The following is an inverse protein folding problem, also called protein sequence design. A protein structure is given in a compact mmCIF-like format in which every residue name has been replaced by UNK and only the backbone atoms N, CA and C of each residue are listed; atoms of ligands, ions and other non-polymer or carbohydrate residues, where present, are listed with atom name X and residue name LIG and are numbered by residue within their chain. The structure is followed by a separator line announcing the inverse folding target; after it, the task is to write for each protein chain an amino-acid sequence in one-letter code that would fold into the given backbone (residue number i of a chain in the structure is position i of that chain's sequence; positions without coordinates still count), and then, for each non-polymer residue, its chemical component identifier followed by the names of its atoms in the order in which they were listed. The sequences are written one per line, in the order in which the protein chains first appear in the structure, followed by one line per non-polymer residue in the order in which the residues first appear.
data_IF_540450805015
#
_entry.id   IF_540450805015
#
_cell.length_a   1.000
_cell.length_b   1.000
_cell.length_c   1.000
_cell.angle_alpha   90.00
_cell.angle_beta   90.00
_cell.angle_gamma   90.00
#
_symmetry.space_group_name_H-M   'P 1'
#
loop_
_entity.id
_entity.type
_entity.pdbx_description
1 polymer ?
#
# COMPACT_ATOMS: atom_id res chain seq x y z
N UNK A 1 -49.92 44.88 4.43
CA UNK A 1 -50.10 44.32 5.84
C UNK A 1 -48.68 44.93 6.11
N UNK A 2 -48.45 46.33 6.60
CA UNK A 2 -48.44 46.54 8.30
C UNK A 2 -47.96 45.55 8.57
N UNK A 3 -46.73 45.95 9.79
CA UNK A 3 -46.04 46.72 10.62
C UNK A 3 -44.81 46.44 10.94
N UNK A 4 -43.84 47.64 11.19
CA UNK A 4 -42.96 48.54 12.04
C UNK A 4 -42.33 47.79 13.40
N UNK A 5 -41.32 47.83 13.51
CA UNK A 5 -40.80 48.99 14.72
C UNK A 5 -38.88 48.90 14.76
N UNK A 6 -38.66 50.10 14.74
CA UNK A 6 -37.49 51.49 15.38
C UNK A 6 -36.48 51.04 16.24
N UNK A 7 -35.18 51.14 16.46
CA UNK A 7 -35.24 53.01 15.96
C UNK A 7 -33.42 53.62 16.68
N UNK A 8 -33.08 53.86 15.93
CA UNK A 8 -32.71 55.66 15.75
C UNK A 8 -31.84 55.84 17.51
N UNK A 9 -30.28 56.48 17.35
CA UNK A 9 -29.91 57.48 18.09
C UNK A 9 -28.27 57.49 18.18
N UNK A 10 -27.35 58.47 17.64
CA UNK A 10 -27.36 59.77 17.27
C UNK A 10 -26.09 59.99 16.58
N UNK A 11 -25.96 61.15 15.55
CA UNK A 11 -26.27 62.42 15.41
C UNK A 11 -24.27 63.07 16.02
N UNK A 12 -24.01 63.96 14.87
CA UNK A 12 -23.63 65.20 14.62
C UNK A 12 -22.42 65.34 13.76
N UNK A 13 -23.29 66.23 12.77
CA UNK A 13 -21.95 66.81 11.59
C UNK A 13 -22.14 68.63 12.46
N UNK A 14 -20.94 69.35 12.67
CA UNK A 14 -20.82 70.42 12.83
C UNK A 14 -19.51 71.16 11.73
N UNK A 15 -19.53 71.64 11.04
CA UNK A 15 -18.23 72.51 10.78
C UNK A 15 -18.03 73.19 11.37
N UNK A 16 -15.97 73.12 11.13
CA UNK A 16 -15.00 74.95 11.83
C UNK A 16 -14.06 74.73 10.86
N UNK A 17 -13.59 76.04 10.60
CA UNK A 17 -12.91 76.60 9.62
C UNK A 17 -11.53 77.12 10.31
N UNK A 18 -10.58 77.29 10.41
CA UNK A 18 -9.02 78.11 10.04
C UNK A 18 -7.68 77.60 11.51
N UNK A 19 -7.03 77.66 11.42
CA UNK A 19 -5.82 77.79 10.79
C UNK A 19 -4.58 77.04 11.27
N UNK A 20 -3.64 77.26 10.81
CA UNK A 20 -2.27 77.18 10.96
C UNK A 20 -0.99 76.29 11.80
N UNK A 21 -0.31 75.40 11.06
CA UNK A 21 0.55 74.95 11.97
C UNK A 21 1.65 74.28 10.52
N UNK A 22 2.77 74.32 10.17
CA UNK A 22 3.80 73.93 10.09
C UNK A 22 4.41 72.69 9.46
N UNK A 23 4.71 72.78 7.63
CA UNK A 23 5.07 71.30 7.55
C UNK A 23 6.13 70.80 7.82
N UNK A 24 7.00 69.69 8.40
CA UNK A 24 7.41 68.91 8.74
C UNK A 24 7.79 67.75 7.87
N UNK A 25 8.52 67.50 7.00
CA UNK A 25 9.00 66.64 5.93
C UNK A 25 9.71 65.57 6.63
N UNK A 26 9.03 64.62 7.21
CA UNK A 26 9.55 63.42 7.64
C UNK A 26 9.76 62.20 6.24
N UNK A 27 10.92 62.24 5.92
CA UNK A 27 11.90 61.16 5.27
C UNK A 27 11.61 59.95 6.10
N UNK A 28 10.85 59.03 5.45
CA UNK A 28 10.49 57.10 6.23
C UNK A 28 11.61 56.72 5.31
N UNK A 29 12.76 56.59 5.51
CA UNK A 29 13.19 55.41 5.77
C UNK A 29 12.81 53.82 4.91
N UNK A 30 12.78 53.37 3.71
CA UNK A 30 12.27 52.03 3.61
C UNK A 30 13.63 51.21 4.35
N UNK A 31 13.58 50.65 5.67
CA UNK A 31 14.44 49.40 5.73
C UNK A 31 14.10 48.01 5.35
N UNK A 32 14.54 47.77 4.42
CA UNK A 32 14.95 46.14 3.95
C UNK A 32 15.45 45.81 4.82
N UNK A 33 13.99 44.74 5.51
CA UNK A 33 14.33 43.51 6.42
C UNK A 33 14.98 42.24 5.82
N UNK A 34 16.02 42.29 6.15
CA UNK A 34 16.53 40.68 5.61
C UNK A 34 15.98 39.49 6.24
N UNK A 35 15.79 38.30 5.77
CA UNK A 35 15.57 37.20 6.52
C UNK A 35 16.08 36.75 7.53
N UNK A 36 14.95 36.92 8.51
CA UNK A 36 15.72 36.42 9.45
C UNK A 36 17.12 35.31 9.90
N UNK A 37 18.25 35.75 10.49
CA UNK A 37 19.40 35.05 10.42
C UNK A 37 18.66 33.69 11.14
N UNK A 38 18.83 32.56 10.98
CA UNK A 38 18.70 31.37 12.26
C UNK A 38 19.75 31.35 13.02
N UNK A 39 19.09 31.83 14.41
CA UNK A 39 19.70 31.17 15.14
C UNK A 39 20.70 30.04 15.23
N UNK A 40 22.13 30.06 15.21
CA UNK A 40 22.69 28.69 15.69
C UNK A 40 22.64 28.01 16.27
N UNK A 41 21.86 26.69 16.51
CA UNK A 41 21.36 25.89 17.90
C UNK A 41 22.97 25.52 17.71
N UNK A 42 23.23 26.27 19.45
CA UNK A 42 24.45 25.62 19.69
C UNK A 42 24.16 24.47 20.66
N UNK A 43 24.56 22.90 20.09
CA UNK A 43 24.33 21.95 20.07
C UNK A 43 25.08 21.59 21.30
N UNK A 44 24.39 20.89 22.75
CA UNK A 44 25.14 20.73 24.14
C UNK A 44 26.20 19.95 23.72
N UNK A 45 27.38 20.21 24.68
CA UNK A 45 28.67 19.19 24.09
C UNK A 45 28.36 17.85 24.18
N UNK A 46 27.59 17.20 23.46
CA UNK A 46 28.23 15.45 23.21
C UNK A 46 29.69 14.90 24.00
N UNK A 47 29.06 14.62 25.59
CA UNK A 47 30.40 13.22 25.86
C UNK A 47 30.10 12.41 24.63
N UNK A 48 31.34 12.28 24.40
CA UNK A 48 31.48 10.72 23.29
C UNK A 48 30.71 9.91 23.75
N UNK A 49 29.91 8.65 23.27
CA UNK A 49 29.01 7.80 23.34
C UNK A 49 30.56 6.59 23.51
N UNK A 50 30.00 5.99 24.51
CA UNK A 50 31.21 5.23 25.38
C UNK A 50 31.03 3.77 24.66
N UNK A 51 29.89 3.05 23.99
CA UNK A 51 29.81 2.54 23.46
C UNK A 51 29.05 2.58 21.97
N UNK A 52 29.27 1.45 20.71
CA UNK A 52 28.58 1.92 20.05
C UNK A 52 26.92 1.86 20.20
N UNK A 53 26.26 2.29 19.29
CA UNK A 53 24.74 1.95 19.20
C UNK A 53 24.17 1.80 17.94
N UNK A 54 23.28 1.04 18.31
CA UNK A 54 22.64 0.77 16.36
C UNK A 54 21.46 0.52 16.30
N UNK A 55 21.12 1.07 15.35
CA UNK A 55 19.90 1.34 15.05
C UNK A 55 19.14 -0.17 14.09
N UNK A 56 17.91 -0.15 13.75
CA UNK A 56 16.96 -1.25 12.80
C UNK A 56 16.23 -0.10 12.39
N UNK A 57 16.44 -0.09 11.23
CA UNK A 57 15.48 0.34 10.36
C UNK A 57 14.77 -0.69 9.73
N UNK A 58 12.90 -0.84 9.73
CA UNK A 58 12.65 -1.72 8.46
C UNK A 58 11.01 -1.33 7.90
N UNK A 59 10.55 -2.10 6.91
CA UNK A 59 9.75 -1.69 6.16
C UNK A 59 9.26 -2.66 5.45
N UNK A 60 8.13 -3.01 4.69
CA UNK A 60 7.85 -3.50 3.53
C UNK A 60 7.63 -3.22 2.52
N UNK A 61 7.66 -3.76 1.40
CA UNK A 61 8.43 -3.80 0.13
C UNK A 61 7.28 -2.92 -0.94
N UNK A 62 5.89 -3.79 -0.04
CA UNK A 62 5.05 -3.04 -1.59
C UNK A 62 3.94 -2.30 -0.89
N UNK A 63 4.00 -2.00 0.18
CA UNK A 63 2.88 -1.02 1.26
C UNK A 63 1.63 -1.96 1.86
N UNK A 64 1.11 -2.96 0.66
CA UNK A 64 0.07 -3.61 1.25
C UNK A 64 0.37 -5.00 0.52
N UNK A 65 0.18 -6.26 0.53
CA UNK A 65 -0.07 -7.59 0.11
C UNK A 65 -1.08 -7.72 -0.05
N UNK A 66 -1.93 -8.38 -1.41
CA UNK A 66 -3.32 -8.75 -1.11
C UNK A 66 -3.13 -9.87 -1.68
N UNK A 67 -3.92 -11.06 -0.87
CA UNK A 67 -4.39 -12.14 -0.80
C UNK A 67 -5.90 -12.87 -1.46
N UNK A 68 -6.10 -13.72 -1.76
CA UNK A 68 -7.20 -14.41 -1.70
C UNK A 68 -8.22 -15.12 -0.36
N UNK A 69 -9.40 -15.35 0.40
CA UNK A 69 -9.50 -15.33 1.40
C UNK A 69 -10.01 -17.07 1.62
N UNK A 70 -9.64 -17.44 0.25
CA UNK A 70 -9.88 -19.00 0.08
C UNK A 70 -9.54 -19.26 -1.74
N UNK A 71 -8.81 -20.74 -1.41
CA UNK A 71 -8.27 -20.86 -2.35
C UNK A 71 -8.52 -22.72 -3.16
N UNK A 72 -9.92 -23.09 -3.20
CA UNK A 72 -10.56 -23.93 -3.67
C UNK A 72 -10.83 -24.24 -4.61
N UNK A 73 -11.11 -22.84 -5.08
CA UNK A 73 -11.65 -22.80 -6.67
C UNK A 73 -10.60 -22.15 -7.47
N UNK A 74 -10.14 -21.33 -7.11
CA UNK A 74 -9.16 -20.45 -7.67
C UNK A 74 -8.28 -19.52 -6.97
N UNK A 75 -7.38 -18.95 -7.26
CA UNK A 75 -6.00 -18.04 -6.78
C UNK A 75 -5.72 -16.92 -7.54
N UNK A 76 -5.67 -15.95 -6.97
CA UNK A 76 -4.70 -14.45 -7.58
C UNK A 76 -3.71 -14.73 -6.96
N UNK A 77 -3.63 -14.40 -5.79
CA UNK A 77 -2.58 -14.37 -4.96
C UNK A 77 -2.27 -14.77 -3.62
N UNK A 78 -1.59 -16.16 -2.94
CA UNK A 78 -0.85 -16.29 -2.02
C UNK A 78 -1.29 -15.79 -0.91
N UNK A 79 -1.38 -16.41 0.62
CA UNK A 79 -0.54 -15.28 1.39
C UNK A 79 0.74 -15.32 1.59
N UNK A 80 1.03 -14.22 1.71
CA UNK A 80 2.55 -13.36 1.39
C UNK A 80 2.67 -11.74 1.91
N UNK A 81 4.11 -11.77 2.45
CA UNK A 81 4.39 -10.62 3.15
C UNK A 81 5.90 -10.54 2.69
N UNK A 82 6.61 -9.15 2.40
CA UNK A 82 8.24 -9.15 1.97
C UNK A 82 8.62 -7.86 3.12
N UNK A 83 9.16 -8.52 4.36
CA UNK A 83 9.98 -7.47 5.14
C UNK A 83 11.22 -6.88 4.92
N UNK A 84 11.99 -5.75 4.85
CA UNK A 84 13.36 -5.39 4.76
C UNK A 84 13.61 -4.91 5.74
N UNK A 85 14.80 -5.05 6.21
CA UNK A 85 15.93 -4.21 7.26
C UNK A 85 17.30 -3.83 7.11
N UNK A 86 17.44 -2.91 7.74
CA UNK A 86 18.73 -2.32 7.58
C UNK A 86 19.53 -1.96 8.94
N UNK A 87 20.39 -2.80 9.81
CA UNK A 87 21.02 -2.78 10.90
C UNK A 87 22.36 -1.40 11.11
N UNK A 88 22.36 0.30 11.39
CA UNK A 88 23.38 0.87 11.41
C UNK A 88 23.57 0.71 12.69
N UNK A 89 24.95 0.40 12.54
CA UNK A 89 26.38 0.72 13.44
C UNK A 89 26.40 2.56 13.43
N UNK A 90 26.24 2.91 14.57
CA UNK A 90 27.03 4.03 15.01
C UNK A 90 28.47 4.02 16.04
N UNK A 91 29.26 4.15 15.54
CA UNK A 91 30.71 3.77 16.53
C UNK A 91 30.70 4.66 17.29
N UNK A 92 31.17 4.06 18.72
CA UNK A 92 31.72 5.03 20.24
C UNK A 92 32.32 6.05 19.45
N UNK A 93 32.62 7.54 19.89
CA UNK A 93 33.26 8.38 20.28
C UNK A 93 33.15 9.01 18.40
N UNK A 94 32.29 8.92 17.94
CA UNK A 94 32.29 9.55 16.84
C UNK A 94 32.61 9.01 15.68
N UNK A 95 32.00 9.04 14.46
CA UNK A 95 32.73 8.55 13.08
C UNK A 95 31.23 8.44 12.39
N UNK A 96 31.46 8.14 11.04
CA UNK A 96 30.54 7.85 9.78
C UNK A 96 29.37 6.36 10.56
N UNK A 97 28.26 6.65 10.11
CA UNK A 97 27.20 5.32 10.51
C UNK A 97 27.74 4.84 9.57
N UNK A 98 27.69 3.23 9.62
CA UNK A 98 27.56 1.82 8.83
C UNK A 98 26.81 1.13 8.98
N UNK A 99 26.33 0.82 7.74
CA UNK A 99 25.50 -0.81 7.40
C UNK A 99 26.26 -1.81 7.83
N UNK A 100 25.44 -2.69 8.66
CA UNK A 100 26.20 -4.17 9.03
C UNK A 100 25.45 -5.07 8.99
N UNK A 101 26.02 -6.66 8.16
CA UNK A 101 25.11 -7.76 8.13
C UNK A 101 26.16 -8.82 8.49
N UNK A 102 27.05 -8.60 8.68
CA UNK A 102 28.25 -9.57 9.47
C UNK A 102 28.13 -9.56 10.89
N UNK A 103 27.76 -10.33 11.48
CA UNK A 103 27.98 -11.04 13.33
C UNK A 103 26.47 -10.37 14.02
N UNK A 104 25.37 -9.91 13.55
CA UNK A 104 24.30 -9.72 13.26
C UNK A 104 23.41 -10.59 12.85
N UNK A 105 22.41 -10.71 13.61
CA UNK A 105 21.02 -11.33 12.76
C UNK A 105 20.00 -10.80 12.90
N UNK A 106 19.05 -10.57 12.33
CA UNK A 106 17.66 -9.85 12.83
C UNK A 106 16.69 -10.91 12.36
N UNK A 107 15.69 -11.06 13.96
CA UNK A 107 14.73 -12.27 13.74
C UNK A 107 13.41 -10.97 13.79
N UNK A 108 12.54 -11.86 13.34
CA UNK A 108 11.44 -11.12 12.91
C UNK A 108 10.64 -12.18 13.77
N UNK A 109 9.09 -11.76 14.44
CA UNK A 109 7.61 -12.16 14.88
C UNK A 109 6.54 -11.65 14.47
N UNK A 110 5.16 -11.60 14.97
CA UNK A 110 4.01 -11.28 15.45
C UNK A 110 3.54 -11.36 16.40
N UNK A 111 2.86 -10.59 17.07
CA UNK A 111 2.77 -10.81 18.60
C UNK A 111 1.55 -11.38 18.91
N UNK A 112 0.37 -11.40 18.10
CA UNK A 112 -1.12 -11.49 18.02
C UNK A 112 -1.28 -12.53 16.85
N UNK A 113 -0.49 -13.26 15.55
CA UNK A 113 -0.88 -13.72 14.62
C UNK A 113 0.64 -15.03 14.37
N UNK A 114 0.51 -15.70 15.34
CA UNK A 114 1.45 -17.09 15.64
C UNK A 114 1.34 -17.78 14.15
N UNK A 115 0.21 -17.95 13.15
CA UNK A 115 -0.42 -19.27 12.76
C UNK A 115 -1.09 -18.25 11.71
N UNK A 116 -1.64 -18.74 10.39
CA UNK A 116 -2.61 -18.37 8.98
C UNK A 116 -3.48 -19.57 8.82
N UNK A 117 -2.76 -20.93 8.96
CA UNK A 117 -3.66 -22.16 8.34
C UNK A 117 -4.76 -22.14 8.92
N UNK A 118 -5.01 -21.91 10.65
CA UNK A 118 -6.50 -21.73 10.64
C UNK A 118 -7.57 -21.04 10.22
N UNK A 119 -6.87 -19.94 9.41
CA UNK A 119 -7.79 -18.34 8.99
C UNK A 119 -7.89 -18.62 7.72
N UNK A 120 -7.22 -19.60 6.67
CA UNK A 120 -7.49 -19.86 5.33
C UNK A 120 -6.70 -20.95 4.92
N UNK A 121 -7.29 -21.43 4.35
CA UNK A 121 -7.21 -22.96 3.58
C UNK A 121 -6.06 -22.95 2.31
N UNK A 122 -5.23 -22.00 2.30
CA UNK A 122 -4.18 -22.14 1.52
C UNK A 122 -3.14 -23.33 1.46
N UNK A 123 -2.75 -23.96 2.24
CA UNK A 123 -2.20 -25.21 2.94
C UNK A 123 -2.53 -26.48 2.31
N UNK A 124 -3.79 -26.56 2.16
CA UNK A 124 -4.79 -27.25 1.34
C UNK A 124 -4.65 -27.48 -0.28
N UNK A 125 -4.35 -26.62 -1.13
CA UNK A 125 -4.21 -26.63 -2.31
C UNK A 125 -3.31 -25.96 -2.54
N UNK A 126 -2.29 -25.44 -1.65
CA UNK A 126 -1.03 -24.65 -2.23
C UNK A 126 0.17 -25.74 -3.41
N UNK A 127 0.13 -27.14 -2.95
CA UNK A 127 0.84 -27.62 -4.34
C UNK A 127 0.15 -28.27 -5.56
N UNK A 128 -1.07 -28.09 -5.24
CA UNK A 128 -1.92 -27.87 -6.78
C UNK A 128 -1.77 -26.36 -7.49
N UNK A 129 -1.99 -25.57 -6.75
CA UNK A 129 -2.02 -24.21 -7.23
C UNK A 129 -0.87 -23.43 -7.76
N UNK A 130 0.60 -23.68 -7.44
CA UNK A 130 2.17 -23.75 -7.70
C UNK A 130 2.81 -24.72 -7.84
N UNK A 131 2.24 -26.21 -7.96
CA UNK A 131 2.63 -27.20 -8.68
C UNK A 131 4.00 -27.60 -8.13
N UNK A 132 4.35 -27.31 -7.21
CA UNK A 132 4.80 -27.64 -5.92
C UNK A 132 4.81 -29.37 -5.85
N UNK A 133 6.36 -29.74 -5.86
CA UNK A 133 6.63 -30.63 -5.90
C UNK A 133 6.46 -32.13 -4.71
N UNK A 134 6.25 -31.06 -3.24
CA UNK A 134 5.75 -31.71 -1.94
C UNK A 134 4.19 -30.66 -1.39
N UNK A 135 3.79 -30.70 -0.87
CA UNK A 135 3.23 -29.54 0.15
C UNK A 135 3.81 -29.31 1.17
N UNK A 136 3.49 -27.80 1.31
CA UNK A 136 3.99 -26.54 1.46
C UNK A 136 3.91 -27.45 3.77
N UNK A 137 4.66 -27.14 4.06
CA UNK A 137 4.60 -27.50 5.55
C UNK A 137 3.78 -26.43 6.24
N UNK A 138 2.94 -26.43 7.01
CA UNK A 138 1.44 -25.57 7.61
C UNK A 138 2.22 -24.65 8.11
N UNK A 139 1.57 -23.12 7.73
CA UNK A 139 2.27 -21.73 8.00
C UNK A 139 3.60 -21.65 7.69
N UNK A 140 4.10 -22.27 6.71
CA UNK A 140 5.71 -22.03 5.69
C UNK A 140 5.05 -21.78 4.79
N UNK A 141 5.64 -20.47 4.04
CA UNK A 141 5.12 -20.05 2.86
C UNK A 141 5.98 -20.58 1.57
N UNK A 142 5.81 -19.77 0.36
CA UNK A 142 6.36 -20.03 -0.75
C UNK A 142 7.99 -20.57 -0.82
N UNK A 143 8.50 -19.66 -0.48
CA UNK A 143 9.99 -18.96 -0.02
C UNK A 143 10.86 -19.59 1.73
N UNK A 144 9.73 -20.40 2.08
CA UNK A 144 10.30 -20.97 3.17
C UNK A 144 10.27 -20.01 4.38
N UNK A 145 10.11 -19.04 4.62
CA UNK A 145 9.74 -18.34 5.85
C UNK A 145 8.16 -18.47 6.62
N UNK A 146 8.56 -18.62 7.97
CA UNK A 146 6.86 -18.70 8.68
C UNK A 146 6.24 -17.53 8.87
N UNK A 147 5.37 -17.29 10.29
CA UNK A 147 5.43 -16.08 10.95
C UNK A 147 6.12 -15.43 12.44
N UNK A 148 7.36 -16.13 12.13
CA UNK A 148 8.59 -16.16 13.47
C UNK A 148 9.74 -16.94 12.31
N UNK A 149 11.13 -16.02 12.37
CA UNK A 149 12.07 -16.50 12.19
C UNK A 149 13.11 -15.27 11.78
N UNK A 150 14.33 -15.92 11.46
CA UNK A 150 15.38 -14.83 11.22
C UNK A 150 15.12 -14.43 9.29
N UNK A 151 15.77 -13.25 9.19
CA UNK A 151 15.45 -12.60 8.07
C UNK A 151 16.67 -12.97 6.97
N UNK A 152 16.73 -13.47 5.64
CA UNK A 152 17.97 -13.36 5.32
C UNK A 152 18.65 -12.40 5.31
N UNK A 153 20.35 -12.78 5.44
CA UNK A 153 21.34 -11.47 5.28
C UNK A 153 21.87 -11.51 3.98
N UNK A 154 21.24 -9.99 3.26
CA UNK A 154 21.80 -9.35 1.91
C UNK A 154 23.23 -8.94 2.17
N UNK A 155 23.89 -8.26 1.22
CA UNK A 155 24.72 -7.62 1.29
C UNK A 155 24.90 -6.23 2.17
N UNK A 156 23.77 -5.62 2.00
CA UNK A 156 23.51 -4.60 2.99
C UNK A 156 22.62 -4.36 3.52
N UNK A 157 21.47 -5.58 3.84
CA UNK A 157 20.09 -5.28 4.21
C UNK A 157 19.83 -7.11 4.65
N UNK A 158 18.85 -6.87 5.45
CA UNK A 158 18.36 -8.14 5.57
C UNK A 158 16.57 -8.18 5.23
N UNK A 159 16.10 -9.68 4.54
CA UNK A 159 14.79 -9.63 4.13
C UNK A 159 14.01 -10.69 4.46
N UNK A 160 12.91 -11.25 4.97
CA UNK A 160 12.02 -11.90 5.19
C UNK A 160 10.98 -12.06 4.00
N UNK A 161 11.59 -12.54 2.89
CA UNK A 161 10.33 -12.62 1.54
C UNK A 161 9.19 -13.58 1.68
N UNK A 162 8.32 -13.50 1.73
CA UNK A 162 7.11 -14.58 1.46
C UNK A 162 6.54 -15.45 2.79
N UNK A 163 6.46 -14.34 3.69
CA UNK A 163 6.28 -14.79 4.98
C UNK A 163 4.04 -14.87 4.64
N UNK A 164 3.94 -16.21 5.06
CA UNK A 164 2.35 -16.22 4.44
C UNK A 164 1.32 -15.39 5.54
N UNK A 165 1.66 -14.42 5.57
CA UNK A 165 1.07 -13.74 6.70
C UNK A 165 -0.65 -13.29 6.02
N UNK A 166 -2.05 -13.06 6.94
CA UNK A 166 -2.71 -13.04 7.07
C UNK A 166 -3.66 -12.10 7.85
N UNK A 167 -4.86 -11.29 7.29
CA UNK A 167 -5.45 -9.66 8.20
C UNK A 167 -5.59 -10.36 9.21
N UNK A 168 -5.44 -11.00 10.02
CA UNK A 168 -6.48 -11.95 10.64
C UNK A 168 -5.38 -12.26 12.49
N UNK A 169 -5.83 -11.73 13.41
CA UNK A 169 -5.08 -11.95 14.13
C UNK A 169 -5.78 -13.30 15.22
N UNK A 170 -4.56 -13.76 15.93
CA UNK A 170 -5.27 -15.47 16.48
C UNK A 170 -6.09 -15.12 17.77
N UNK A 171 -5.97 -13.99 18.28
CA UNK A 171 -7.25 -13.88 19.36
C UNK A 171 -9.03 -12.79 18.69
N UNK A 172 -8.40 -12.86 17.65
CA UNK A 172 -9.83 -12.87 16.42
C UNK A 172 -10.09 -13.18 14.86
N UNK A 173 -9.71 -14.42 14.78
CA UNK A 173 -9.81 -14.90 13.39
C UNK A 173 -10.70 -14.63 12.57
N UNK A 174 -11.90 -14.07 12.60
CA UNK A 174 -13.16 -13.52 12.29
C UNK A 174 -12.81 -12.13 11.53
N UNK A 175 -11.86 -11.27 12.65
CA UNK A 175 -11.99 -9.72 12.37
C UNK A 175 -10.74 -9.07 11.52
N UNK A 176 -11.11 -8.56 10.52
CA UNK A 176 -10.08 -7.90 9.88
C UNK A 176 -9.18 -6.88 10.36
N UNK A 177 -7.80 -7.38 10.70
CA UNK A 177 -6.65 -6.43 10.99
C UNK A 177 -5.53 -6.07 9.90
N UNK A 178 -5.98 -5.47 8.67
CA UNK A 178 -4.99 -5.53 7.56
C UNK A 178 -3.62 -4.71 8.11
N UNK A 179 -3.43 -4.34 9.13
CA UNK A 179 -2.21 -3.77 9.67
C UNK A 179 -1.31 -4.48 10.40
N UNK A 180 -0.66 -5.46 10.33
CA UNK A 180 -0.33 -6.03 11.33
C UNK A 180 1.09 -5.27 11.84
N UNK A 181 1.68 -6.05 12.70
CA UNK A 181 2.58 -5.19 13.68
C UNK A 181 3.82 -6.42 13.75
N UNK A 182 4.52 -6.04 12.67
CA UNK A 182 6.46 -6.82 12.76
C UNK A 182 6.87 -6.89 13.80
N UNK A 183 7.51 -7.30 14.63
CA UNK A 183 9.16 -6.76 15.58
C UNK A 183 9.96 -7.54 15.22
N UNK A 184 10.91 -6.31 14.75
CA UNK A 184 12.12 -6.69 14.20
C UNK A 184 13.68 -6.83 15.45
N UNK A 185 14.14 -7.76 15.44
CA UNK A 185 14.67 -7.37 16.57
C UNK A 185 16.42 -7.74 16.12
N UNK A 186 17.22 -6.86 16.20
CA UNK A 186 18.97 -6.92 15.91
C UNK A 186 19.15 -7.87 17.34
N UNK A 187 20.32 -9.03 16.80
CA UNK A 187 20.95 -9.34 18.05
C UNK A 187 22.30 -9.34 17.53
N UNK A 188 23.30 -9.53 18.52
CA UNK A 188 24.52 -10.03 18.17
C UNK A 188 25.14 -11.55 18.14
N UNK A 189 25.52 -12.21 17.42
CA UNK A 189 25.72 -12.68 16.76
C UNK A 189 26.54 -14.38 17.71
N UNK A 190 28.08 -13.62 18.27
CA UNK A 190 28.55 -14.08 19.25
C UNK A 190 28.05 -14.09 20.74
N UNK A 191 27.07 -13.20 21.43
CA UNK A 191 26.46 -13.40 22.68
C UNK A 191 25.11 -13.45 22.75
N UNK A 192 23.98 -12.95 21.93
CA UNK A 192 22.93 -12.87 21.70
C UNK A 192 22.11 -11.42 22.34
N UNK A 193 23.16 -10.66 22.35
CA UNK A 193 23.20 -9.49 23.25
C UNK A 193 21.90 -8.66 21.42
N UNK A 194 20.73 -8.53 22.69
CA UNK A 194 19.95 -7.30 21.47
C UNK A 194 20.61 -5.99 21.26
N UNK A 195 20.92 -5.50 20.02
CA UNK A 195 21.67 -4.61 19.92
C UNK A 195 20.28 -3.53 19.50
N UNK A 196 19.69 -3.84 18.84
CA UNK A 196 18.20 -2.58 19.08
C UNK A 196 17.00 -3.33 18.26
N UNK A 197 15.99 -2.87 18.09
CA UNK A 197 14.56 -3.53 18.06
C UNK A 197 14.45 -2.32 17.31
N UNK A 198 13.21 -2.94 16.20
CA UNK A 198 11.86 -1.72 15.66
C UNK A 198 10.54 -2.71 15.80
N UNK A 199 9.69 -1.88 15.67
CA UNK A 199 8.19 -2.33 15.32
C UNK A 199 7.81 -1.52 13.68
N UNK A 200 7.53 -2.82 12.92
CA UNK A 200 7.15 -1.84 11.28
C UNK A 200 5.64 -2.74 10.99
N UNK A 201 5.09 -1.97 10.10
CA UNK A 201 3.60 -2.26 9.75
C UNK A 201 4.17 -3.53 8.54
N UNK A 202 3.78 -4.63 8.75
CA UNK A 202 3.43 -5.87 7.40
C UNK A 202 1.86 -6.11 7.03
N UNK A 203 1.56 -4.92 6.24
CA UNK A 203 0.10 -4.67 5.70
C UNK A 203 -0.51 -5.76 4.73
N UNK A 204 -1.50 -6.28 5.15
CA UNK A 204 -2.02 -7.33 4.73
C UNK A 204 -3.24 -7.55 4.13
N UNK A 205 -3.86 -7.64 3.46
CA UNK A 205 -5.34 -8.16 3.05
C UNK A 205 -6.02 -8.58 1.83
N UNK A 206 -7.64 -9.48 2.50
CA UNK A 206 -8.44 -9.97 1.22
C UNK A 206 -9.19 -9.67 1.10
N UNK A 207 -9.68 -8.06 0.79
CA UNK A 207 -10.85 -7.13 0.75
C UNK A 207 -10.20 -6.87 -0.69
N UNK A 208 -10.79 -7.88 -1.92
CA UNK A 208 -11.45 -7.67 -3.35
C UNK A 208 -12.78 -8.38 -3.51
N UNK A 209 -13.21 -7.47 -4.07
CA UNK A 209 -14.66 -8.05 -3.80
C UNK A 209 -14.94 -8.26 -4.91
N UNK A 210 -15.06 -9.37 -5.41
CA UNK A 210 -15.23 -9.63 -6.60
C UNK A 210 -16.88 -9.94 -6.50
N UNK A 211 -17.54 -10.64 -5.58
CA UNK A 211 -18.55 -10.96 -4.63
C UNK A 211 -19.98 -10.37 -5.58
N UNK A 212 -19.14 -8.41 -5.60
CA UNK A 212 -20.39 -7.94 -5.51
C UNK A 212 -20.64 -7.61 -7.11
N UNK A 213 -20.40 -7.87 -7.90
CA UNK A 213 -20.56 -8.48 -9.22
C UNK A 213 -20.96 -9.81 -9.97
N UNK A 214 -19.79 -10.82 -8.85
CA UNK A 214 -20.06 -11.93 -9.56
C UNK A 214 -20.63 -13.10 -8.95
N UNK A 215 -21.64 -12.33 -7.65
CA UNK A 215 -22.63 -12.91 -7.21
C UNK A 215 -23.68 -13.63 -8.20
N UNK A 216 -24.18 -14.93 -7.49
CA UNK A 216 -25.73 -15.78 -8.44
C UNK A 216 -26.30 -14.69 -9.52
N UNK A 217 -26.24 -15.27 -10.53
CA UNK A 217 -27.14 -14.08 -11.46
C UNK A 217 -26.78 -12.52 -11.70
N UNK A 218 -25.77 -12.77 -11.36
CA UNK A 218 -24.72 -11.11 -11.41
C UNK A 218 -24.93 -11.16 -13.11
N UNK A 219 -22.65 -10.77 -13.10
CA UNK A 219 -21.78 -10.51 -14.32
C UNK A 219 -22.34 -12.11 -15.25
N UNK A 220 -22.42 -12.19 -16.19
CA UNK A 220 -22.35 -13.71 -16.70
C UNK A 220 -23.94 -14.36 -16.59
N UNK A 221 -24.10 -13.80 -16.08
CA UNK A 221 -25.89 -14.50 -15.75
C UNK A 221 -26.18 -15.64 -14.83
N UNK A 222 -24.71 -16.47 -14.29
CA UNK A 222 -24.13 -17.71 -13.56
C UNK A 222 -24.31 -17.60 -12.35
N UNK A 223 -25.27 -18.86 -12.02
CA UNK A 223 -25.99 -18.68 -10.42
C UNK A 223 -25.36 -20.59 -10.01
N UNK A 224 -23.69 -20.40 -9.76
CA UNK A 224 -23.51 -22.12 -9.15
C UNK A 224 -23.77 -21.63 -7.73
N UNK A 225 -23.78 -20.55 -6.91
CA UNK A 225 -23.49 -21.29 -5.45
C UNK A 225 -22.26 -20.13 -4.57
N UNK A 226 -21.41 -20.11 -5.61
CA UNK A 226 -20.41 -19.31 -5.03
C UNK A 226 -19.64 -18.63 -6.48
N UNK A 227 -19.40 -17.05 -6.09
CA UNK A 227 -19.15 -16.03 -6.99
C UNK A 227 -17.67 -16.88 -7.44
N UNK A 228 -16.76 -17.07 -6.58
CA UNK A 228 -15.33 -17.61 -7.98
C UNK A 228 -15.48 -18.67 -8.65
N UNK A 229 -17.11 -19.64 -8.54
CA UNK A 229 -17.64 -20.69 -9.47
C UNK A 229 -18.25 -19.99 -10.94
N UNK A 230 -18.73 -18.79 -10.19
CA UNK A 230 -19.49 -18.03 -11.41
C UNK A 230 -18.47 -17.44 -12.28
N UNK A 231 -17.55 -16.84 -11.58
CA UNK A 231 -16.32 -16.28 -12.39
C UNK A 231 -15.60 -17.46 -13.74
N UNK A 232 -15.00 -18.56 -12.95
CA UNK A 232 -14.68 -19.76 -13.65
C UNK A 232 -15.56 -20.19 -14.90
N UNK A 233 -16.91 -20.00 -14.71
CA UNK A 233 -18.01 -20.76 -15.30
C UNK A 233 -18.31 -19.39 -16.90
N UNK A 234 -18.44 -18.20 -16.28
CA UNK A 234 -18.01 -17.27 -17.32
C UNK A 234 -16.83 -17.05 -17.95
N UNK A 235 -15.86 -17.24 -17.45
CA UNK A 235 -14.62 -17.56 -18.10
C UNK A 235 -14.48 -18.27 -19.31
N UNK A 236 -14.91 -19.51 -18.55
CA UNK A 236 -15.15 -21.04 -19.72
C UNK A 236 -16.28 -21.02 -20.97
N UNK A 237 -17.24 -19.92 -20.35
CA UNK A 237 -18.07 -20.16 -22.22
C UNK A 237 -17.27 -18.65 -22.89
N UNK A 238 -16.95 -17.83 -22.46
CA UNK A 238 -16.14 -16.69 -23.16
C UNK A 238 -14.93 -17.49 -23.76
N UNK A 239 -14.23 -17.88 -22.89
CA UNK A 239 -12.35 -18.25 -23.58
C UNK A 239 -12.60 -19.31 -23.97
N UNK A 240 -13.10 -20.30 -23.80
CA UNK A 240 -13.41 -21.89 -24.76
C UNK A 240 -12.52 -22.62 -23.55
N UNK A 241 -12.28 -22.31 -22.52
CA UNK A 241 -11.37 -22.82 -21.53
C UNK A 241 -12.50 -24.14 -20.68
N UNK A 242 -11.51 -25.05 -19.66
CA UNK A 242 -12.91 -25.85 -19.21
C UNK A 242 -12.38 -26.24 -17.61
N UNK A 243 -11.92 -24.59 -16.83
CA UNK A 243 -11.33 -24.02 -15.56
C UNK A 243 -11.81 -25.01 -14.46
N UNK A 244 -13.53 -24.84 -14.49
CA UNK A 244 -14.30 -25.51 -13.89
C UNK A 244 -14.24 -26.79 -13.55
N UNK A 245 -13.65 -27.84 -14.41
CA UNK A 245 -13.15 -28.94 -14.22
C UNK A 245 -11.67 -29.62 -13.91
N UNK A 246 -10.93 -28.46 -13.56
CA UNK A 246 -9.38 -28.32 -13.79
C UNK A 246 -9.39 -27.45 -12.29
N UNK A 247 -9.76 -27.22 -11.16
CA UNK A 247 -9.82 -26.67 -9.70
C UNK A 247 -9.15 -27.32 -8.99
N UNK A 248 -8.04 -26.33 -8.21
CA UNK A 248 -7.75 -25.42 -7.97
C UNK A 248 -7.20 -24.73 -9.32
N UNK A 249 -7.78 -23.52 -9.53
CA UNK A 249 -6.93 -23.17 -10.59
C UNK A 249 -6.10 -21.30 -10.21
N UNK A 250 -4.97 -21.82 -10.61
CA UNK A 250 -4.21 -20.29 -10.41
C UNK A 250 -3.97 -19.86 -11.31
N UNK A 251 -4.82 -18.12 -11.23
CA UNK A 251 -4.85 -17.73 -12.74
C UNK A 251 -3.57 -16.84 -13.30
N UNK A 252 -2.78 -17.02 -12.28
CA UNK A 252 -1.20 -16.66 -12.99
C UNK A 252 -0.31 -17.90 -13.83
N UNK A 253 -0.90 -19.44 -13.57
CA UNK A 253 -0.45 -20.05 -14.79
C UNK A 253 -0.35 -20.41 -15.86
N UNK A 254 -1.69 -19.92 -16.68
CA UNK A 254 -1.92 -19.34 -17.86
C UNK A 254 -1.60 -17.56 -18.31
N UNK A 255 -1.88 -16.55 -17.47
CA UNK A 255 -1.53 -15.27 -17.34
C UNK A 255 -0.44 -15.00 -16.89
N UNK A 256 0.65 -14.17 -17.45
CA UNK A 256 1.88 -14.01 -16.64
C UNK A 256 1.61 -12.73 -15.63
N UNK A 257 2.36 -13.48 -14.63
CA UNK A 257 2.55 -12.24 -13.33
C UNK A 257 3.55 -12.33 -12.81
N UNK A 258 4.50 -11.18 -13.19
CA UNK A 258 5.68 -10.80 -12.42
C UNK A 258 5.92 -10.84 -11.08
N UNK A 259 4.35 -10.34 -10.15
CA UNK A 259 4.50 -10.51 -8.80
C UNK A 259 4.77 -11.65 -8.25
N UNK A 260 4.58 -12.96 -8.95
CA UNK A 260 4.36 -14.51 -8.68
C UNK A 260 5.14 -14.85 -9.43
N UNK A 261 6.36 -13.99 -10.50
CA UNK A 261 7.75 -14.86 -11.40
C UNK A 261 6.82 -15.70 -12.06
N UNK A 262 5.59 -16.04 -12.52
CA UNK A 262 5.27 -16.56 -13.65
C UNK A 262 5.17 -16.38 -14.99
N UNK A 263 5.56 -16.96 -15.77
CA UNK A 263 5.73 -16.84 -16.88
C UNK A 263 4.68 -16.97 -17.79
N UNK A 264 3.38 -17.29 -17.47
CA UNK A 264 2.70 -17.46 -18.19
C UNK A 264 2.36 -18.55 -19.05
N UNK A 265 1.79 -18.39 -20.18
CA UNK A 265 1.20 -18.88 -21.40
C UNK A 265 1.70 -18.28 -22.58
N UNK A 266 2.47 -18.50 -23.15
CA UNK A 266 3.07 -17.72 -24.46
C UNK A 266 1.76 -17.20 -25.67
N UNK A 267 1.29 -16.03 -25.81
CA UNK A 267 0.19 -15.70 -26.52
C UNK A 267 -0.79 -14.90 -25.43
N UNK A 268 -0.92 -15.53 -24.30
CA UNK A 268 -1.55 -14.81 -23.23
C UNK A 268 -1.32 -13.58 -22.41
N UNK A 269 -2.39 -12.82 -22.28
CA UNK A 269 -1.65 -11.68 -21.77
C UNK A 269 -2.10 -11.46 -20.45
N UNK A 270 -0.99 -11.01 -19.86
CA UNK A 270 -0.70 -10.50 -18.42
C UNK A 270 -1.87 -10.23 -17.77
N UNK A 271 -1.39 -11.19 -16.04
CA UNK A 271 -3.30 -11.05 -15.54
C UNK A 271 -3.73 -9.90 -15.33
N UNK A 272 -2.81 -9.15 -15.18
CA UNK A 272 -3.13 -7.24 -14.35
C UNK A 272 -3.91 -6.57 -16.39
N UNK A 273 -3.43 -7.38 -17.06
CA UNK A 273 -3.92 -6.69 -18.25
C UNK A 273 -5.27 -7.03 -18.49
N UNK A 274 -5.18 -9.10 -18.35
CA UNK A 274 -6.63 -9.37 -18.76
C UNK A 274 -7.79 -8.92 -17.54
N UNK A 275 -7.37 -8.77 -16.30
CA UNK A 275 -8.37 -8.26 -15.52
C UNK A 275 -8.92 -6.56 -15.46
N UNK A 276 -7.86 -5.94 -15.86
CA UNK A 276 -8.39 -4.40 -16.31
C UNK A 276 -9.33 -3.76 -17.50
N UNK A 277 -8.57 -4.84 -18.64
CA UNK A 277 -9.04 -4.63 -20.23
C UNK A 277 -10.49 -5.18 -20.02
N UNK A 278 -11.16 -6.24 -19.45
CA UNK A 278 -12.15 -6.60 -19.25
C UNK A 278 -13.31 -6.52 -18.44
N UNK A 279 -12.67 -5.14 -17.30
CA UNK A 279 -13.17 -4.52 -16.17
C UNK A 279 -13.76 -3.13 -16.98
N UNK A 280 -12.50 -2.69 -18.21
CA UNK A 280 -12.74 -1.31 -18.22
C UNK A 280 -13.34 -0.96 -19.20
N UNK A 281 -13.76 -1.99 -20.30
CA UNK A 281 -14.64 -2.02 -21.18
C UNK A 281 -16.29 -1.94 -20.40
N UNK A 282 -16.58 -1.81 -18.87
CA UNK A 282 -17.74 -2.16 -18.77
C UNK A 282 -18.15 -0.96 -17.84
N UNK A 283 -17.01 -0.01 -17.60
CA UNK A 283 -17.24 1.54 -17.30
C UNK A 283 -17.82 2.01 -17.62
N UNK A 284 -18.31 2.28 -19.31
CA UNK A 284 -18.92 2.95 -20.09
C UNK A 284 -20.49 2.30 -20.50
N UNK A 285 -20.88 1.38 -19.75
CA UNK A 285 -22.39 0.76 -20.06
C UNK A 285 -23.02 0.03 -18.94
N UNK A 286 -22.32 -0.29 -17.88
CA UNK A 286 -23.06 -1.13 -17.00
C UNK A 286 -23.13 -0.38 -15.75
N UNK A 287 -22.10 0.09 -15.06
CA UNK A 287 -21.82 0.64 -13.42
C UNK A 287 -22.42 1.97 -13.76
N UNK A 288 -23.02 2.52 -14.99
CA UNK A 288 -23.82 3.88 -15.17
C UNK A 288 -25.57 3.31 -15.07
N UNK A 289 -26.04 1.89 -15.33
CA UNK A 289 -27.29 1.56 -15.52
C UNK A 289 -27.53 0.50 -14.32
N UNK A 290 -26.75 0.57 -13.72
CA UNK A 290 -27.12 -0.43 -12.32
C UNK A 290 -27.26 1.06 -11.23
N UNK A 291 -28.35 1.72 -11.53
CA UNK A 291 -29.02 2.14 -10.20
C UNK A 291 -28.70 1.53 -8.80
N UNK A 292 -27.47 1.22 -8.10
CA UNK A 292 -27.90 0.43 -6.75
C UNK A 292 -28.21 0.95 -5.74
N UNK A 293 -29.39 2.41 -6.29
CA UNK A 293 -30.07 2.86 -5.56
C UNK A 293 -31.71 2.77 -5.14
N UNK A 294 -32.31 1.69 -5.77
CA UNK A 294 -33.57 0.84 -6.33
C UNK A 294 -34.28 -0.28 -5.95
N UNK A 295 -33.45 -1.14 -5.63
CA UNK A 295 -33.49 -2.72 -5.08
C UNK A 295 -32.96 -2.61 -3.14
N UNK A 296 -32.42 -1.90 -2.84
CA UNK A 296 -32.55 -2.47 -1.38
C UNK A 296 -33.34 -1.03 -0.60
N UNK A 297 -34.64 -1.17 -0.80
CA UNK A 297 -35.52 -0.44 0.55
C UNK A 297 -34.64 -1.06 1.88
N UNK A 298 -34.27 -0.23 2.65
CA UNK A 298 -33.82 -0.03 3.65
C UNK A 298 -32.13 -0.56 3.84
N UNK A 299 -31.07 0.58 4.01
CA UNK A 299 -30.12 0.21 4.57
C UNK A 299 -28.85 0.97 3.22
N UNK A 300 -28.33 2.43 3.96
CA UNK A 300 -27.11 2.92 3.25
C UNK A 300 -25.69 1.65 3.79
N UNK A 301 -25.45 0.81 3.21
CA UNK A 301 -23.63 0.25 3.35
C UNK A 301 -23.55 1.65 3.96
N UNK A 302 -22.79 1.61 5.47
CA UNK A 302 -22.11 2.63 5.52
C UNK A 302 -20.25 2.81 4.95
N UNK A 303 -20.80 2.96 3.66
CA UNK A 303 -19.77 3.30 2.95
C UNK A 303 -19.24 5.20 2.88
N UNK A 304 -17.99 5.82 2.97
CA UNK A 304 -18.09 7.47 2.44
C UNK A 304 -18.90 7.63 1.41
N UNK A 305 -19.05 8.77 1.46
CA UNK A 305 -20.05 9.09 0.48
C UNK A 305 -19.67 9.36 -0.96
N UNK A 306 -19.77 8.35 -1.85
CA UNK A 306 -18.97 8.54 -3.39
C UNK A 306 -18.44 9.96 -3.56
N UNK A 307 -17.44 9.96 -3.88
CA UNK A 307 -16.44 11.05 -4.36
C UNK A 307 -15.99 11.00 -5.41
N UNK A 308 -16.89 11.18 -6.69
CA UNK A 308 -15.85 11.11 -8.30
C UNK A 308 -14.54 11.47 -8.01
N UNK A 309 -14.33 12.53 -7.43
CA UNK A 309 -13.17 13.58 -7.64
C UNK A 309 -12.75 12.70 -7.08
N UNK A 310 -12.56 11.38 -6.47
CA UNK A 310 -11.28 11.05 -5.41
C UNK A 310 -10.44 9.60 -6.70
N UNK A 311 -11.20 9.45 -8.02
CA UNK A 311 -10.49 8.20 -8.91
C UNK A 311 -10.64 7.14 -8.08
N UNK A 312 -11.11 7.28 -7.17
CA UNK A 312 -10.67 5.86 -6.33
C UNK A 312 -11.53 4.41 -6.27
N UNK A 313 -13.08 4.82 -6.73
CA UNK A 313 -14.59 4.31 -6.27
C UNK A 313 -14.46 3.01 -7.68
N UNK A 314 -13.70 2.97 -8.53
CA UNK A 314 -13.66 1.93 -9.44
C UNK A 314 -12.19 1.04 -9.22
N UNK A 315 -11.31 1.33 -8.41
CA UNK A 315 -10.41 0.67 -8.47
C UNK A 315 -10.66 0.28 -6.93
N UNK A 316 -11.37 0.06 -6.38
CA UNK A 316 -11.40 -0.17 -5.03
C UNK A 316 -12.34 -1.37 -4.87
N UNK A 317 -13.44 -2.10 -5.94
CA UNK A 317 -14.09 -2.58 -6.00
C UNK A 317 -13.36 -3.70 -6.29
N UNK A 318 -12.18 -3.62 -6.99
CA UNK A 318 -11.38 -5.07 -6.54
C UNK A 318 -9.77 -5.10 -5.80
N UNK A 319 -9.70 -3.72 -5.43
CA UNK A 319 -8.34 -3.27 -4.81
C UNK A 319 -8.90 -2.62 -3.09
N UNK A 320 -7.92 -3.74 -2.24
CA UNK A 320 -8.21 -3.42 -1.08
C UNK A 320 -8.67 -1.67 -0.45
N UNK A 321 -9.32 -0.96 0.04
CA UNK A 321 -9.58 0.41 -0.21
C UNK A 321 -11.10 0.72 0.68
N UNK A 322 -12.17 -0.18 0.85
CA UNK A 322 -13.92 0.57 1.24
C UNK A 322 -12.96 0.16 2.88
N UNK A 323 -12.85 -0.90 3.49
CA UNK A 323 -12.22 -1.54 4.51
C UNK A 323 -10.95 -1.13 5.35
N UNK A 324 -9.79 -1.66 4.16
CA UNK A 324 -8.67 -1.63 4.63
C UNK A 324 -8.48 0.16 4.49
N UNK A 325 -8.93 0.72 3.40
CA UNK A 325 -7.60 2.00 2.91
C UNK A 325 -6.42 1.70 2.52
N UNK A 326 -6.01 0.77 1.65
CA UNK A 326 -4.83 0.97 1.18
C UNK A 326 -4.22 2.49 1.05
N UNK A 327 -4.48 3.24 0.41
CA UNK A 327 -3.94 4.34 -0.22
C UNK A 327 -3.81 5.10 1.35
N UNK A 328 -2.93 5.64 1.57
CA UNK A 328 -3.18 6.39 3.07
C UNK A 328 -1.67 7.32 3.78
N UNK A 329 -0.82 6.96 2.11
CA UNK A 329 0.00 7.84 2.25
C UNK A 329 0.22 9.54 2.10
N UNK A 330 1.62 10.30 2.03
CA UNK A 330 1.43 11.50 2.19
C UNK A 330 0.71 12.34 1.09
N UNK A 331 0.83 11.70 -0.34
CA UNK A 331 0.17 11.75 -1.83
C UNK A 331 -1.49 11.61 -1.57
N UNK A 332 -1.80 10.83 -0.49
CA UNK A 332 -3.43 10.51 -0.40
C UNK A 332 -3.95 12.05 0.62
N UNK A 333 -3.19 12.13 1.27
CA UNK A 333 -2.99 13.46 2.34
C UNK A 333 -3.01 14.63 1.56
N UNK A 334 -2.38 14.88 0.19
CA UNK A 334 -2.27 15.84 -0.75
C UNK A 334 -3.40 15.74 -1.60
N UNK A 335 -3.88 15.28 -1.49
CA UNK A 335 -5.13 15.28 -2.73
C UNK A 335 -4.80 13.87 -3.82
N UNK A 336 -3.88 13.30 -4.07
CA UNK A 336 -3.66 12.51 -4.94
C UNK A 336 -4.24 11.04 -4.54
N UNK A 337 -4.75 10.61 -5.67
CA UNK A 337 -5.56 8.93 -5.78
C UNK A 337 -4.58 8.38 -6.55
N UNK A 338 -5.22 7.12 -7.11
CA UNK A 338 -4.76 5.63 -7.89
C UNK A 338 -4.50 6.23 -9.05
N UNK A 339 -5.43 6.92 -9.47
CA UNK A 339 -5.34 7.68 -11.61
C UNK A 339 -4.57 8.75 -11.86
N UNK A 340 -4.26 9.32 -10.48
CA UNK A 340 -3.22 10.50 -10.52
C UNK A 340 -1.72 9.93 -10.64
N UNK A 341 -1.82 8.64 -10.60
CA UNK A 341 -0.17 7.88 -10.98
C UNK A 341 -0.47 6.77 -12.00
N UNK A 342 -1.61 5.82 -11.70
CA UNK A 342 -2.00 4.92 -12.78
C UNK A 342 -2.50 5.22 -14.13
N UNK A 343 -3.09 6.07 -14.14
CA UNK A 343 -4.53 6.62 -15.23
C UNK A 343 -5.30 5.53 -14.65
N UNK A 344 -6.61 5.56 -15.77
CA UNK A 344 -7.66 4.67 -15.46
C UNK A 344 -7.51 3.03 -16.03
N UNK A 345 -8.51 2.15 -15.98
CA UNK A 345 -8.59 0.51 -15.83
C UNK A 345 -7.97 0.49 -17.59
N UNK A 346 -8.29 1.51 -18.51
CA UNK A 346 -7.39 1.42 -20.23
C UNK A 346 -6.32 1.61 -19.74
N UNK A 347 -5.47 2.33 -18.65
CA UNK A 347 -4.11 3.02 -18.88
C UNK A 347 -3.15 1.66 -17.99
N UNK A 348 -3.96 1.18 -16.92
CA UNK A 348 -3.34 -0.37 -16.51
C UNK A 348 -3.81 -1.63 -16.85
N UNK A 349 -4.34 -1.46 -18.41
CA UNK A 349 -4.56 -2.02 -19.23
C UNK A 349 -4.06 -2.11 -20.14
N UNK A 350 -2.99 -1.28 -20.50
CA UNK A 350 -2.23 -1.46 -21.53
C UNK A 350 -1.11 -2.40 -21.70
N UNK A 351 -0.75 -3.12 -22.95
CA UNK A 351 -0.01 -3.88 -23.34
C UNK A 351 1.26 -3.66 -23.61
N UNK A 352 1.68 -2.32 -23.63
CA UNK A 352 3.76 -1.79 -23.59
C UNK A 352 3.43 -1.56 -21.63
N UNK A 353 3.00 -1.98 -21.09
CA UNK A 353 3.20 -2.31 -19.66
C UNK A 353 3.80 -3.61 -18.89
N UNK A 354 4.66 -3.99 -18.37
CA UNK A 354 4.78 -4.84 -17.84
C UNK A 354 4.67 -4.36 -16.31
N UNK A 355 3.60 -5.14 -15.32
CA UNK A 355 2.92 -4.87 -13.94
C UNK A 355 3.92 -5.48 -13.01
N UNK A 356 3.84 -4.61 -12.31
CA UNK A 356 5.16 -4.59 -11.35
C UNK A 356 6.61 -4.13 -11.46
N UNK A 357 6.75 -3.82 -12.88
CA UNK A 357 8.12 -3.40 -13.15
C UNK A 357 8.22 -2.33 -13.96
N UNK A 358 7.15 -1.88 -14.50
CA UNK A 358 6.90 -0.47 -15.61
C UNK A 358 5.83 0.44 -13.98
N UNK A 359 6.32 0.77 -13.14
CA UNK A 359 5.96 1.84 -11.99
C UNK A 359 5.61 3.19 -12.12
N UNK A 360 4.88 3.87 -11.76
CA UNK A 360 5.22 5.36 -11.82
C UNK A 360 6.22 5.67 -10.31
N UNK A 361 7.08 6.59 -12.01
CA UNK A 361 8.35 7.24 -11.39
C UNK A 361 8.12 8.63 -10.09
N UNK A 362 8.79 8.49 -8.73
CA UNK A 362 9.17 9.56 -8.40
C UNK A 362 9.37 11.02 -8.81
N UNK A 363 10.80 10.59 -9.80
CA UNK A 363 11.48 11.08 -10.21
C UNK A 363 11.13 11.91 -11.97
N UNK A 364 9.47 12.23 -12.12
CA UNK A 364 8.65 12.55 -13.57
C UNK A 364 8.69 14.03 -13.16
N UNK A 365 8.71 14.73 -14.09
CA UNK A 365 8.42 15.98 -14.11
C UNK A 365 7.17 16.87 -13.77
N UNK A 366 6.05 15.62 -13.78
CA UNK A 366 5.19 15.88 -13.54
C UNK A 366 4.83 15.82 -11.50
N UNK A 367 5.82 15.25 -11.36
CA UNK A 367 6.11 14.39 -9.47
C UNK A 367 6.99 15.70 -8.98
N UNK A 368 8.19 14.84 -8.81
CA UNK A 368 9.21 15.54 -7.78
C UNK A 368 10.42 15.84 -9.08
N UNK A 369 10.30 15.79 -9.98
CA UNK A 369 11.38 15.83 -10.88
C UNK A 369 12.65 15.15 -10.28
N UNK A 370 13.70 15.21 -11.89
CA UNK A 370 15.43 14.67 -11.29
C UNK A 370 16.10 14.82 -9.63
N UNK A 371 15.36 15.36 -9.27
CA UNK A 371 16.42 16.00 -8.20
C UNK A 371 15.62 14.33 -6.67
N UNK A 372 14.52 13.36 -7.25
CA UNK A 372 13.68 12.50 -6.45
C UNK A 372 13.34 11.44 -7.28
N UNK A 373 14.39 11.24 -8.31
CA UNK A 373 14.27 10.23 -9.17
C UNK A 373 15.50 8.94 -8.80
N UNK A 374 14.25 7.84 -8.83
CA UNK A 374 14.99 6.24 -8.76
C UNK A 374 16.40 6.31 -9.15
N UNK A 375 17.33 5.60 -8.88
CA UNK A 375 18.60 5.34 -9.52
C UNK A 375 18.14 4.24 -10.98
N UNK A 376 18.65 4.77 -12.11
CA UNK A 376 18.57 3.91 -13.51
C UNK A 376 18.64 2.84 -13.37
N UNK A 377 17.20 1.83 -13.95
CA UNK A 377 16.95 1.04 -14.25
C UNK A 377 16.21 0.18 -13.28
N UNK A 378 15.96 0.93 -11.84
CA UNK A 378 15.51 0.05 -10.56
C UNK A 378 14.72 0.90 -10.07
N UNK A 379 13.78 0.11 -9.88
CA UNK A 379 12.24 0.53 -8.81
C UNK A 379 12.83 1.89 -7.76
N UNK A 380 11.96 2.39 -7.10
CA UNK A 380 11.78 3.21 -6.15
C UNK A 380 12.42 2.29 -4.77
N UNK A 381 11.81 1.09 -4.21
CA UNK A 381 11.93 0.14 -3.30
C UNK A 381 13.49 -0.49 -3.41
N UNK A 382 14.14 -0.20 -4.76
CA UNK A 382 14.99 -1.02 -5.38
C UNK A 382 16.19 0.05 -4.77
N UNK A 383 16.25 0.96 -5.39
CA UNK A 383 16.93 2.60 -4.91
C UNK A 383 18.15 2.13 -3.89
N UNK A 384 18.69 3.40 -3.68
CA UNK A 384 20.08 3.61 -3.10
C UNK A 384 20.53 4.82 -3.03
N UNK A 385 20.23 5.57 -1.72
CA UNK A 385 21.06 7.05 -1.24
C UNK A 385 22.09 6.47 0.08
N UNK A 386 22.56 7.98 0.37
CA UNK A 386 23.12 8.26 1.98
C UNK A 386 24.14 7.17 1.98
N UNK A 387 24.92 6.32 1.26
CA UNK A 387 25.96 5.45 1.71
C UNK A 387 25.03 4.00 1.66
N UNK A 388 24.15 3.76 0.80
CA UNK A 388 23.72 2.66 0.68
C UNK A 388 22.94 2.29 1.68
N UNK A 389 22.11 3.19 2.36
CA UNK A 389 20.56 3.09 2.59
C UNK A 389 19.25 2.77 1.72
N UNK A 390 18.48 1.89 1.23
CA UNK A 390 17.24 1.48 0.36
C UNK A 390 16.25 2.85 0.72
#
# INVERSE_FOLDING_TARGET
MRHLYNWLKSRRVVTGVSAIGALALVAVALATSGPPAYATETQPPQSPDLQDRYLVIGWNDLGMHCLDDRYEVFSILPPYNTMWSQVVRIPAGGGEPQLVTNGVTVGYSFDDNSESASKVNFWNYSQALFNLPEPLPVNIGLTGKGLTGDMDAGSQHFEAVGVPLTPYNDSTPQTRQPYQLAHLVATQNSTGAVLADTTIVAPVSDEMRCDNCHYDGGVGGVSTGDYRLNILTYHDDESGTHLVDNQPVLCASCHASPALGTPGVPGVKYLSHSMHEKHASEDGASLNTFAVSWLRGTGTLGLPPRNPEDGTEDCYQCHPGVETACLRDTMSQSGMWCTNCHGDMRAVSSEDRIPWVDEPKCGDSACHGSQYAENPNTLYRNSTGHGGLY
#
